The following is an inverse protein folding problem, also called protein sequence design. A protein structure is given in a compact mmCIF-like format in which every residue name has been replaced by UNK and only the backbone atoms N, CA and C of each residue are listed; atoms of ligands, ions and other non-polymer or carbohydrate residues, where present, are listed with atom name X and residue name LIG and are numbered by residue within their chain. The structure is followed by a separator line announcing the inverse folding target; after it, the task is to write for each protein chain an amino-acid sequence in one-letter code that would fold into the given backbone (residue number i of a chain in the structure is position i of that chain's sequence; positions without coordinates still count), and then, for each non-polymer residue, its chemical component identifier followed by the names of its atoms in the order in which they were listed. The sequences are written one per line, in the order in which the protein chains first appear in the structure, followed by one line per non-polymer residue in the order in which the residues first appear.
data_IF_992753925586
#
_entry.id   IF_992753925586
#
_cell.length_a   1.000
_cell.length_b   1.000
_cell.length_c   1.000
_cell.angle_alpha   90.00
_cell.angle_beta   90.00
_cell.angle_gamma   90.00
#
_symmetry.space_group_name_H-M   'P 1'
#
loop_
_entity.id
_entity.type
_entity.pdbx_description
1 polymer ?
#
# COMPACT_ATOMS: atom_id res chain seq x y z
N UNK A 1 29.17 14.25 -3.12
CA UNK A 1 28.68 12.80 -3.51
C UNK A 1 27.39 13.19 -3.63
N UNK A 2 26.57 12.84 -4.13
CA UNK A 2 25.15 12.89 -3.96
C UNK A 2 24.88 11.21 -3.54
N UNK A 3 23.92 11.03 -2.46
CA UNK A 3 23.62 9.79 -2.09
C UNK A 3 22.93 9.51 -3.00
N UNK A 4 22.60 7.72 -3.71
CA UNK A 4 21.58 7.08 -4.49
C UNK A 4 20.35 7.71 -3.66
N UNK A 5 19.09 8.18 -4.18
CA UNK A 5 17.70 8.37 -3.62
C UNK A 5 17.68 6.68 -2.85
N UNK A 6 16.88 7.03 -1.86
CA UNK A 6 16.23 6.04 -1.03
C UNK A 6 15.30 5.30 -1.62
N UNK A 7 15.50 3.99 -2.18
CA UNK A 7 14.95 2.93 -3.22
C UNK A 7 13.33 3.34 -2.51
N UNK A 8 13.22 3.55 -1.48
CA UNK A 8 11.67 3.63 -0.74
C UNK A 8 10.98 5.18 -0.74
N UNK A 9 11.88 6.30 -1.05
CA UNK A 9 11.63 7.73 -2.02
C UNK A 9 10.03 7.53 -2.88
N UNK A 10 10.62 6.54 -3.78
CA UNK A 10 9.21 6.38 -4.59
C UNK A 10 7.93 6.09 -4.17
N UNK A 11 8.12 5.26 -3.21
CA UNK A 11 6.99 4.35 -2.44
C UNK A 11 6.45 5.88 -1.38
N UNK A 12 6.82 6.89 -1.22
CA UNK A 12 6.52 7.66 -0.05
C UNK A 12 5.04 8.47 -0.15
N UNK A 13 4.51 8.20 -1.50
CA UNK A 13 3.16 8.47 -1.56
C UNK A 13 2.05 7.14 -0.71
N UNK A 14 2.64 5.97 -0.50
CA UNK A 14 2.01 4.71 -0.05
C UNK A 14 1.74 5.19 1.67
N UNK A 15 1.95 5.90 2.28
CA UNK A 15 2.04 6.46 3.81
C UNK A 15 2.07 7.53 3.78
N UNK A 16 1.54 8.33 3.09
CA UNK A 16 0.94 9.05 3.44
C UNK A 16 -0.53 9.64 4.37
N UNK A 17 -0.72 10.56 4.82
CA UNK A 17 -1.70 10.65 5.55
C UNK A 17 -3.14 10.56 5.22
N UNK A 18 -4.03 9.71 5.37
CA UNK A 18 -5.15 9.19 4.84
C UNK A 18 -5.88 10.63 4.20
N UNK A 19 -6.37 11.07 3.16
CA UNK A 19 -7.31 11.43 2.88
C UNK A 19 -8.89 11.25 3.29
N UNK A 20 -9.65 11.67 2.97
CA UNK A 20 -10.98 11.35 3.31
C UNK A 20 -11.90 9.76 3.06
N UNK A 21 -11.13 9.41 1.66
CA UNK A 21 -10.80 8.24 1.11
C UNK A 21 -9.52 7.97 1.02
N UNK A 22 -8.61 7.15 1.41
CA UNK A 22 -7.39 6.72 1.25
C UNK A 22 -7.31 5.63 -0.34
N UNK A 23 -6.44 6.00 -1.56
CA UNK A 23 -6.19 5.23 -2.16
C UNK A 23 -5.40 3.76 -2.03
N UNK A 24 -4.50 4.36 -1.03
CA UNK A 24 -3.49 3.32 -0.81
C UNK A 24 -3.89 2.41 0.29
N UNK A 25 -4.01 1.13 0.18
CA UNK A 25 -4.90 0.28 1.28
C UNK A 25 -3.96 -0.73 1.44
N UNK A 26 -3.96 -1.59 2.64
CA UNK A 26 -3.38 -3.26 3.30
C UNK A 26 -4.47 -3.92 3.16
N UNK A 27 -4.27 -4.74 2.07
CA UNK A 27 -4.98 -6.11 1.44
C UNK A 27 -4.50 -7.62 2.16
N UNK A 28 -5.27 -7.90 2.86
CA UNK A 28 -4.91 -9.30 3.89
C UNK A 28 -5.34 -10.62 2.68
N UNK A 29 -5.45 -10.81 1.53
CA UNK A 29 -5.44 -12.31 0.28
C UNK A 29 -5.49 -13.19 1.30
N UNK A 30 -6.37 -14.19 1.52
CA UNK A 30 -6.71 -15.38 2.12
C UNK A 30 -6.48 -15.28 3.28
N UNK A 31 -6.24 -14.09 4.27
CA UNK A 31 -5.16 -14.25 5.33
C UNK A 31 -3.89 -14.99 5.92
N UNK A 32 -3.07 -15.17 4.44
CA UNK A 32 -1.50 -15.74 4.43
C UNK A 32 -0.97 -14.45 4.04
N UNK A 33 -1.56 -13.89 2.81
CA UNK A 33 -0.72 -12.95 2.02
C UNK A 33 -1.00 -11.56 2.21
N UNK A 34 -0.03 -11.02 2.08
CA UNK A 34 -0.15 -9.05 2.39
C UNK A 34 -0.06 -8.26 1.21
N UNK A 35 -0.56 -7.41 0.64
CA UNK A 35 -0.65 -6.62 -0.71
C UNK A 35 -0.56 -5.30 -0.80
N UNK A 36 -0.08 -4.20 -0.80
CA UNK A 36 -0.65 -2.97 -1.11
C UNK A 36 -1.52 -2.74 -2.36
N UNK A 37 -2.21 -2.23 -2.05
CA UNK A 37 -4.45 -2.12 -3.17
C UNK A 37 -4.01 -0.90 -3.36
N UNK A 38 -4.34 -0.26 -4.82
CA UNK A 38 -4.59 0.77 -5.25
C UNK A 38 -5.93 0.49 -5.60
N UNK A 39 -6.92 1.72 -4.33
CA UNK A 39 -8.09 1.95 -4.54
C UNK A 39 -8.73 2.62 -5.99
N UNK A 40 -7.52 3.35 -6.86
CA UNK A 40 -8.04 3.80 -7.60
C UNK A 40 -7.57 3.28 -9.02
N UNK A 41 -6.96 2.70 -9.61
CA UNK A 41 -6.88 1.76 -10.49
C UNK A 41 -7.43 0.34 -10.24
N UNK A 42 -7.72 0.01 -9.20
CA UNK A 42 -8.42 -1.03 -8.49
C UNK A 42 -7.51 -2.23 -9.05
N UNK A 43 -6.17 -2.33 -8.15
CA UNK A 43 -5.35 -3.23 -9.17
C UNK A 43 -4.21 -3.35 -7.46
N UNK A 44 -3.28 -4.59 -7.50
CA UNK A 44 -2.61 -4.36 -6.51
C UNK A 44 -1.25 -3.49 -6.73
N UNK A 45 -0.79 -2.73 -5.72
CA UNK A 45 0.24 -1.96 -6.37
C UNK A 45 1.54 -2.88 -6.70
N UNK A 46 2.40 -2.07 -7.13
CA UNK A 46 4.02 -2.87 -7.76
C UNK A 46 4.83 -2.62 -6.86
N UNK A 47 4.57 -3.67 -5.76
CA UNK A 47 5.34 -3.32 -4.57
C UNK A 47 6.42 -4.51 -4.23
N UNK A 48 8.18 -4.28 -4.35
CA UNK A 48 9.14 -5.47 -4.58
C UNK A 48 8.98 -6.33 -3.23
N UNK A 49 8.50 -7.39 -3.50
CA UNK A 49 8.79 -8.38 -2.13
C UNK A 49 9.48 -7.87 -1.13
N UNK A 50 10.83 -7.34 -1.14
CA UNK A 50 12.08 -7.32 -0.64
C UNK A 50 11.66 -5.69 0.27
N UNK A 51 10.83 -4.99 -0.23
CA UNK A 51 10.56 -3.58 0.36
C UNK A 51 9.09 -3.97 1.21
N UNK A 52 8.03 -4.36 0.88
CA UNK A 52 7.11 -4.69 1.02
C UNK A 52 6.63 -4.87 2.77
N UNK A 53 7.12 -5.18 3.33
CA UNK A 53 7.24 -5.29 5.10
C UNK A 53 7.11 -3.84 5.87
N UNK A 54 8.44 -3.35 5.12
CA UNK A 54 8.86 -2.22 5.53
C UNK A 54 7.66 -1.16 4.66
N UNK A 55 6.85 -0.93 3.59
CA UNK A 55 5.69 -0.69 2.97
C UNK A 55 4.68 -0.54 4.30
N UNK A 56 4.37 -1.84 4.45
CA UNK A 56 3.04 -1.93 5.17
C UNK A 56 3.30 -1.40 6.75
N UNK A 57 4.60 -1.67 7.21
CA UNK A 57 4.98 -1.12 8.36
C UNK A 57 4.67 0.94 8.74
N UNK A 58 4.97 1.34 7.16
CA UNK A 58 4.58 2.53 7.36
C UNK A 58 3.45 3.44 6.98
N UNK A 59 3.00 2.33 6.25
CA UNK A 59 1.34 2.32 5.62
C UNK A 59 0.71 2.21 7.18
N UNK A 60 0.55 1.80 7.98
CA UNK A 60 0.36 0.71 9.26
C UNK A 60 0.70 1.87 10.30
N UNK A 61 1.47 2.95 10.13
CA UNK A 61 1.58 3.84 11.01
C UNK A 61 1.20 5.33 10.46
N UNK A 62 0.63 5.01 9.37
CA UNK A 62 -0.17 6.60 8.74
C UNK A 62 -1.07 6.22 9.14
N UNK A 63 -2.06 4.84 9.34
CA UNK A 63 -3.19 5.22 9.51
C UNK A 63 -3.70 4.05 8.59
N UNK A 64 -3.32 3.70 7.48
CA UNK A 64 -3.65 3.16 6.25
C UNK A 64 -4.78 1.92 7.05
N UNK A 65 -5.46 1.57 5.91
CA UNK A 65 -7.12 0.64 6.43
C UNK A 65 -6.43 -0.44 5.83
N UNK A 66 -6.62 -1.68 6.66
CA UNK A 66 -6.71 -2.71 6.30
C UNK A 66 -7.79 -3.80 6.18
N UNK A 67 -7.42 -4.49 4.90
CA UNK A 67 -8.90 -5.54 4.74
C UNK A 67 -8.40 -6.69 4.48
N UNK A 68 -9.79 -7.70 5.04
CA UNK A 68 -9.38 -9.30 4.34
C UNK A 68 -10.08 -9.50 3.07
N UNK A 69 -11.26 -8.95 2.84
CA UNK A 69 -12.06 -8.89 1.64
C UNK A 69 -11.77 -8.13 0.62
N UNK A 70 -11.80 -8.30 -0.92
CA UNK A 70 -11.45 -7.57 -2.00
C UNK A 70 -11.91 -6.39 -1.82
N UNK A 71 -10.64 -5.26 -1.58
CA UNK A 71 -10.70 -3.78 -1.10
C UNK A 71 -11.69 -2.82 -2.34
N UNK A 72 -11.24 -3.45 -3.84
CA UNK A 72 -11.97 -2.97 -4.71
C UNK A 72 -13.22 -2.03 -4.76
N UNK A 73 -13.57 -1.64 -6.03
CA UNK A 73 -14.82 -0.90 -6.56
C UNK A 73 -15.39 -3.18 -6.61
N UNK A 74 -16.45 -2.47 -6.00
CA UNK A 74 -17.43 -3.68 -7.25
C UNK A 74 -17.67 -3.28 -8.57
N UNK A 75 -17.19 -4.54 -9.50
CA UNK A 75 -17.69 -4.14 -11.05
C UNK A 75 -19.31 -4.13 -10.79
N UNK A 76 -19.78 -2.77 -11.58
CA UNK A 76 -20.98 -2.59 -11.50
C UNK A 76 -21.46 -2.75 -13.65
#
# INVERSE_FOLDING_TARGET
MSTPPDPLDRLSALWQPPARSPRWVVWHVGGAEVLVFDREFNIPADVPDADLPEVVRRMRRAGAPEYDDYPGRRCG
#
